data_IF_109645892026
#
_entry.id   IF_109645892026
#
_cell.length_a   1.000
_cell.length_b   1.000
_cell.length_c   1.000
_cell.angle_alpha   90.00
_cell.angle_beta   90.00
_cell.angle_gamma   90.00
#
_symmetry.space_group_name_H-M   'P 1'
#
loop_
_entity.id
_entity.type
_entity.pdbx_description
1 polymer ?
#
# COMPACT_ATOMS: atom_id res chain seq x y z
N UNK A 1 84.55 -27.02 -31.32
CA UNK A 1 84.90 -26.52 -30.19
C UNK A 1 83.82 -25.24 -29.74
N UNK A 2 82.43 -25.21 -29.27
CA UNK A 2 81.57 -24.11 -29.76
C UNK A 2 80.07 -24.64 -28.89
N UNK A 3 79.85 -24.63 -28.11
CA UNK A 3 78.62 -25.09 -27.23
C UNK A 3 77.68 -23.75 -27.65
N UNK A 4 76.69 -24.39 -28.82
CA UNK A 4 74.99 -23.73 -28.40
C UNK A 4 74.47 -23.65 -27.64
N UNK A 5 74.47 -22.79 -26.51
CA UNK A 5 72.78 -22.93 -25.87
C UNK A 5 71.70 -22.53 -26.28
N UNK A 6 70.99 -23.44 -26.60
CA UNK A 6 69.67 -23.24 -27.23
C UNK A 6 68.44 -22.15 -26.03
N UNK A 7 68.39 -21.61 -25.89
CA UNK A 7 67.40 -20.78 -24.88
C UNK A 7 65.88 -20.84 -25.59
N UNK A 8 65.40 -21.71 -24.77
CA UNK A 8 63.58 -21.94 -24.63
C UNK A 8 62.93 -20.55 -24.27
N UNK A 9 62.57 -20.49 -25.33
CA UNK A 9 61.36 -19.19 -24.88
C UNK A 9 60.00 -19.82 -24.24
N UNK A 10 59.83 -19.69 -23.10
CA UNK A 10 58.41 -20.35 -22.68
C UNK A 10 57.83 -19.21 -22.87
N UNK A 11 57.06 -19.34 -23.95
CA UNK A 11 55.84 -18.24 -24.06
C UNK A 11 54.39 -18.77 -22.98
N UNK A 12 55.02 -17.86 -21.70
CA UNK A 12 53.47 -18.15 -21.38
C UNK A 12 52.25 -17.52 -21.55
N UNK A 13 51.44 -18.54 -21.80
CA UNK A 13 50.05 -17.77 -21.75
C UNK A 13 49.44 -17.60 -20.31
N UNK A 14 49.65 -16.31 -20.43
CA UNK A 14 49.07 -15.93 -19.26
C UNK A 14 47.57 -16.14 -19.64
N UNK A 15 46.94 -17.28 -19.34
CA UNK A 15 45.30 -17.28 -19.40
C UNK A 15 44.53 -15.70 -18.29
N UNK A 16 44.19 -14.79 -18.96
CA UNK A 16 44.16 -13.55 -18.13
C UNK A 16 42.18 -14.65 -17.97
N UNK A 17 41.84 -15.04 -16.56
CA UNK A 17 40.46 -15.64 -17.02
C UNK A 17 39.25 -14.17 -16.78
N UNK A 18 39.39 -13.93 -18.01
CA UNK A 18 37.94 -12.66 -17.51
C UNK A 18 36.94 -13.42 -17.04
N UNK A 19 36.92 -13.36 -15.74
CA UNK A 19 35.59 -12.83 -14.78
C UNK A 19 34.92 -11.67 -15.34
N UNK A 20 34.20 -12.44 -16.30
CA UNK A 20 33.26 -11.26 -16.46
C UNK A 20 32.22 -11.42 -14.54
N UNK A 21 33.07 -10.43 -14.20
CA UNK A 21 31.28 -10.01 -12.61
C UNK A 21 30.60 -9.70 -13.72
N UNK A 22 29.60 -10.46 -13.78
CA UNK A 22 28.20 -9.31 -14.17
C UNK A 22 27.96 -8.95 -12.64
N UNK A 23 28.19 -7.73 -12.20
CA UNK A 23 27.45 -6.93 -10.98
C UNK A 23 26.05 -6.85 -11.96
N UNK A 24 25.61 -8.05 -11.23
CA UNK A 24 24.28 -7.63 -10.85
C UNK A 24 24.86 -6.45 -9.89
N UNK A 25 23.67 -5.42 -10.38
CA UNK A 25 23.55 -4.06 -10.02
C UNK A 25 22.43 -4.83 -9.03
N UNK A 26 23.00 -4.94 -7.74
CA UNK A 26 22.61 -4.75 -6.31
C UNK A 26 22.06 -3.60 -6.45
N UNK A 27 20.81 -2.99 -6.59
CA UNK A 27 19.91 -1.88 -6.14
C UNK A 27 20.46 -2.10 -5.06
N UNK A 28 20.95 -0.60 -4.55
CA UNK A 28 21.91 -0.63 -3.10
C UNK A 28 20.44 -0.79 -2.16
N UNK A 29 20.65 -1.90 -1.47
CA UNK A 29 19.09 -2.12 -0.66
C UNK A 29 19.46 -0.80 0.73
N UNK A 30 18.08 -0.59 0.74
CA UNK A 30 17.92 0.98 0.92
C UNK A 30 18.25 0.16 2.56
N UNK A 31 19.02 1.11 3.13
CA UNK A 31 19.97 0.80 4.55
C UNK A 31 18.71 0.40 5.92
N UNK A 32 19.29 -0.63 6.28
CA UNK A 32 18.47 -1.25 7.49
C UNK A 32 18.32 -0.28 8.44
N UNK A 33 17.45 -0.05 9.64
CA UNK A 33 17.61 0.56 11.20
C UNK A 33 18.09 -0.56 12.01
N UNK A 34 19.28 -0.53 11.86
CA UNK A 34 20.03 -1.41 12.88
C UNK A 34 19.44 -1.38 14.49
N UNK A 35 19.15 -0.81 14.93
CA UNK A 35 19.06 -0.38 16.40
C UNK A 35 17.15 -1.12 16.26
N UNK A 36 16.40 -0.68 15.50
CA UNK A 36 15.19 -1.24 15.16
C UNK A 36 14.89 -2.76 14.39
N UNK A 37 16.10 -3.13 13.92
CA UNK A 37 16.00 -4.72 13.97
C UNK A 37 16.37 -5.28 14.72
N UNK A 38 17.39 -5.37 16.04
CA UNK A 38 18.11 -5.20 16.98
C UNK A 38 16.68 -5.95 17.78
N UNK A 39 16.16 -4.79 17.92
CA UNK A 39 14.84 -4.82 19.11
C UNK A 39 13.86 -6.14 18.37
N UNK A 40 13.34 -5.77 16.99
CA UNK A 40 12.02 -6.91 16.42
C UNK A 40 12.74 -8.02 16.30
N UNK A 41 13.68 -8.47 16.30
CA UNK A 41 14.76 -9.79 17.05
C UNK A 41 14.19 -10.78 18.16
N UNK A 42 13.55 -9.51 19.27
CA UNK A 42 13.43 -9.87 20.42
C UNK A 42 11.63 -10.63 20.69
N UNK A 43 10.92 -10.28 19.71
CA UNK A 43 9.42 -10.94 19.38
C UNK A 43 9.77 -11.75 17.80
N UNK A 44 8.44 -12.94 18.29
CA UNK A 44 8.16 -14.06 17.69
C UNK A 44 8.41 -13.76 15.96
N UNK A 45 9.74 -14.40 15.71
CA UNK A 45 9.96 -14.01 14.19
C UNK A 45 10.68 -15.28 13.81
N UNK A 46 10.77 -15.32 12.26
CA UNK A 46 11.88 -16.27 11.62
C UNK A 46 12.91 -15.17 11.11
N UNK A 47 13.04 -14.18 11.76
CA UNK A 47 14.25 -13.71 11.23
C UNK A 47 15.02 -13.00 10.04
N UNK A 48 13.81 -13.42 8.98
CA UNK A 48 14.14 -13.08 7.60
C UNK A 48 13.88 -11.93 7.11
N UNK A 49 14.80 -11.18 6.37
CA UNK A 49 14.52 -9.74 6.00
C UNK A 49 13.62 -9.89 4.80
N UNK A 50 12.49 -9.28 4.25
CA UNK A 50 11.50 -9.59 2.91
C UNK A 50 11.55 -8.31 2.66
N UNK A 51 11.02 -8.18 0.84
CA UNK A 51 10.96 -6.74 0.75
C UNK A 51 9.26 -6.67 0.27
N UNK A 52 8.86 -5.85 0.59
CA UNK A 52 7.64 -5.46 0.76
C UNK A 52 6.84 -4.21 0.55
N UNK A 53 6.57 -3.60 -1.07
CA UNK A 53 6.53 -2.66 -1.43
C UNK A 53 7.68 -1.36 -1.89
N UNK A 54 8.62 -2.06 -1.96
CA UNK A 54 10.08 -1.82 -2.17
C UNK A 54 10.24 -1.68 -0.61
N UNK A 55 10.44 -2.11 0.25
CA UNK A 55 10.78 -1.56 1.99
C UNK A 55 11.29 -3.07 2.28
N UNK A 56 12.36 -3.12 2.73
CA UNK A 56 12.94 -3.92 4.19
C UNK A 56 12.29 -4.00 5.07
N UNK A 57 11.31 -5.44 5.16
CA UNK A 57 10.38 -5.75 6.45
C UNK A 57 10.88 -6.68 6.42
N UNK A 58 10.85 -7.27 8.32
CA UNK A 58 10.65 -8.53 9.11
C UNK A 58 9.38 -9.05 9.50
N UNK A 59 9.30 -10.35 9.25
CA UNK A 59 7.51 -10.79 9.53
C UNK A 59 7.95 -10.78 11.12
N UNK A 60 6.73 -10.14 11.82
CA UNK A 60 6.49 -10.76 13.34
C UNK A 60 5.60 -11.56 13.52
N UNK A 61 5.09 -12.38 14.33
CA UNK A 61 4.19 -12.78 14.65
C UNK A 61 3.42 -13.01 15.53
N UNK A 62 1.96 -12.64 15.63
CA UNK A 62 1.28 -11.81 16.49
C UNK A 62 0.54 -13.41 17.03
N UNK A 63 0.62 -13.13 18.78
CA UNK A 63 -0.64 -14.30 19.35
C UNK A 63 -2.04 -13.68 19.67
N UNK A 64 -2.91 -14.91 19.12
CA UNK A 64 -4.12 -14.69 19.60
C UNK A 64 -4.27 -13.73 20.60
N UNK A 65 -5.35 -12.53 20.48
CA UNK A 65 -5.46 -11.29 21.06
C UNK A 65 -4.80 -10.19 21.31
N UNK A 66 -3.74 -10.47 20.31
CA UNK A 66 -2.46 -9.60 19.57
C UNK A 66 -2.80 -8.61 18.25
N UNK A 67 -3.00 -6.96 18.03
CA UNK A 67 -3.43 -6.69 16.99
C UNK A 67 -1.78 -5.39 16.83
N UNK A 68 -2.18 -5.30 15.77
CA UNK A 68 -0.63 -4.19 15.07
C UNK A 68 -0.61 -2.47 16.67
N UNK A 69 -1.86 -2.19 17.24
CA UNK A 69 -1.87 -1.72 18.21
C UNK A 69 -1.27 -1.97 19.54
N UNK A 70 -1.47 -3.57 19.39
CA UNK A 70 -0.79 -4.09 20.65
C UNK A 70 0.80 -4.02 20.62
N UNK A 71 1.14 -4.29 19.05
CA UNK A 71 2.69 -4.62 19.13
C UNK A 71 3.13 -3.43 19.11
N UNK A 72 2.68 -2.65 18.82
CA UNK A 72 3.41 -1.23 18.93
C UNK A 72 3.72 -0.51 19.90
N UNK A 73 3.01 -1.10 21.14
CA UNK A 73 2.90 -0.44 22.40
C UNK A 73 4.29 -1.02 22.65
N UNK A 74 4.63 -2.82 22.49
CA UNK A 74 5.34 -3.25 23.05
C UNK A 74 7.24 -2.52 22.57
N UNK A 75 7.43 -1.92 21.58
CA UNK A 75 8.32 -2.02 20.75
C UNK A 75 8.80 -0.60 21.00
N UNK A 76 9.60 -0.45 22.03
CA UNK A 76 10.06 0.77 22.48
C UNK A 76 10.85 1.88 21.80
N UNK A 77 11.31 1.59 20.59
CA UNK A 77 11.79 2.38 19.21
C UNK A 77 10.79 3.42 18.74
N UNK A 78 9.22 2.66 18.97
CA UNK A 78 7.74 3.60 18.46
C UNK A 78 7.70 4.47 19.69
N UNK A 79 8.24 4.81 20.77
CA UNK A 79 7.63 5.22 22.10
C UNK A 79 7.42 6.83 21.51
N UNK A 80 7.94 7.83 20.84
CA UNK A 80 8.14 9.32 20.54
C UNK A 80 7.09 9.69 19.03
N UNK A 81 6.60 8.48 18.67
CA UNK A 81 5.95 8.51 17.18
C UNK A 81 4.81 6.90 17.05
N UNK A 82 4.17 7.39 18.11
CA UNK A 82 3.27 5.53 18.01
C UNK A 82 2.34 5.79 16.74
N UNK A 83 1.96 6.69 16.15
CA UNK A 83 0.54 7.21 15.06
C UNK A 83 1.40 6.84 14.01
N UNK A 84 2.72 7.76 13.67
CA UNK A 84 3.48 7.45 12.44
C UNK A 84 3.69 5.86 12.13
N UNK A 85 4.23 5.38 13.41
CA UNK A 85 4.76 3.66 13.27
C UNK A 85 3.37 2.80 12.86
N UNK A 86 2.13 2.98 13.64
CA UNK A 86 1.11 2.26 13.43
C UNK A 86 0.67 2.65 12.14
N UNK A 87 0.44 3.56 11.44
CA UNK A 87 -0.39 3.55 10.33
C UNK A 87 0.25 3.37 9.00
N UNK A 88 2.07 3.24 9.30
CA UNK A 88 2.91 2.67 8.42
C UNK A 88 2.82 1.14 8.29
N UNK A 89 3.01 0.38 9.48
CA UNK A 89 2.46 -0.98 9.45
C UNK A 89 1.22 -1.58 9.05
N UNK A 90 0.12 -0.44 9.26
CA UNK A 90 -1.19 -0.71 8.78
C UNK A 90 -1.26 -0.65 6.85
N UNK A 91 -0.19 0.14 6.58
CA UNK A 91 -0.45 0.97 5.03
C UNK A 91 0.40 -1.06 4.58
N UNK A 92 1.40 -1.02 4.89
CA UNK A 92 1.93 -2.35 4.43
C UNK A 92 1.47 -3.43 4.41
N UNK A 93 0.55 -4.08 6.03
CA UNK A 93 -0.29 -4.81 6.15
C UNK A 93 -1.67 -4.57 5.45
N UNK A 94 -2.49 -3.85 4.85
CA UNK A 94 -3.36 -3.60 4.15
C UNK A 94 -4.70 -3.60 4.97
N UNK A 95 -3.78 -3.73 6.82
CA UNK A 95 -4.79 -4.17 7.76
C UNK A 95 -5.06 -3.34 8.98
N UNK A 96 -6.56 -3.39 9.39
CA UNK A 96 -7.20 -2.16 10.44
C UNK A 96 -5.92 -2.57 11.87
N UNK A 97 -5.19 -1.39 12.16
CA UNK A 97 -4.43 -1.26 13.23
C UNK A 97 -5.19 -1.90 14.44
N UNK A 98 -6.11 -2.20 14.97
CA UNK A 98 -7.26 -2.60 15.97
C UNK A 98 -7.84 -3.76 16.13
N UNK A 99 -7.74 -4.28 14.57
CA UNK A 99 -8.05 -5.62 14.22
C UNK A 99 -7.30 -6.88 14.69
N UNK A 100 -8.20 -7.92 16.04
CA UNK A 100 -7.45 -8.44 17.12
C UNK A 100 -7.42 -10.16 16.35
N UNK A 101 -6.16 -10.72 16.85
CA UNK A 101 -6.04 -11.98 16.03
C UNK A 101 -6.86 -13.01 16.88
N UNK A 102 -7.71 -14.18 16.59
CA UNK A 102 -8.60 -14.82 17.03
C UNK A 102 -9.79 -14.37 17.79
N UNK A 103 -10.22 -13.08 18.08
CA UNK A 103 -11.26 -12.36 18.19
C UNK A 103 -12.47 -12.97 17.39
N UNK A 104 -14.05 -12.31 18.38
CA UNK A 104 -15.07 -13.05 17.97
C UNK A 104 -16.09 -12.39 17.39
N UNK A 105 -15.67 -11.12 17.41
CA UNK A 105 -16.30 -9.74 16.48
C UNK A 105 -15.97 -9.21 15.18
N UNK A 106 -16.46 -8.22 14.79
CA UNK A 106 -16.23 -7.26 13.73
C UNK A 106 -14.65 -7.09 13.55
N UNK A 107 -13.85 -7.10 14.57
CA UNK A 107 -12.37 -6.58 15.09
C UNK A 107 -11.77 -7.86 14.46
N UNK A 108 -11.90 -8.86 14.40
CA UNK A 108 -11.46 -10.33 13.93
C UNK A 108 -10.76 -10.18 13.00
N UNK A 109 -9.02 -10.60 12.80
CA UNK A 109 -8.20 -11.02 12.07
C UNK A 109 -7.65 -12.10 11.98
N UNK A 110 -7.48 -13.03 10.74
CA UNK A 110 -6.87 -14.35 10.88
C UNK A 110 -5.60 -14.45 10.63
N UNK A 111 -4.93 -13.18 10.33
CA UNK A 111 -3.70 -13.02 10.39
C UNK A 111 -2.86 -12.91 11.38
N UNK A 112 -2.19 -14.05 11.63
CA UNK A 112 -1.15 -14.27 12.27
C UNK A 112 0.20 -13.84 12.37
N UNK A 113 0.44 -12.86 11.55
CA UNK A 113 1.63 -12.15 11.10
C UNK A 113 1.66 -10.83 10.54
N UNK A 114 2.35 -9.86 10.96
CA UNK A 114 2.41 -8.80 10.16
C UNK A 114 4.21 -8.45 9.61
N UNK A 115 3.94 -7.46 8.61
CA UNK A 115 5.71 -6.96 8.27
C UNK A 115 5.85 -6.08 8.66
N UNK A 116 6.94 -5.84 9.26
CA UNK A 116 7.45 -4.83 10.08
C UNK A 116 8.41 -3.71 9.37
N UNK A 117 8.27 -2.49 8.82
CA UNK A 117 9.66 -2.02 8.04
C UNK A 117 10.20 -1.65 9.10
N UNK A 118 11.44 -2.04 8.08
CA UNK A 118 12.84 -1.96 8.67
C UNK A 118 13.78 -0.77 8.68
N UNK A 119 12.97 0.29 7.71
CA UNK A 119 13.29 1.53 6.95
C UNK A 119 12.27 2.47 7.23
N UNK A 120 11.72 3.74 7.73
CA UNK A 120 10.55 4.09 7.88
C UNK A 120 10.89 5.49 7.12
N UNK A 121 12.04 5.90 6.70
CA UNK A 121 12.12 6.64 5.46
C UNK A 121 12.04 6.68 3.98
N UNK A 122 11.59 5.23 4.23
CA UNK A 122 11.29 4.47 2.39
C UNK A 122 10.16 4.70 2.66
N UNK A 123 9.49 5.47 1.35
CA UNK A 123 7.84 5.31 1.17
C UNK A 123 7.77 4.04 0.64
N UNK A 124 6.67 3.14 0.43
CA UNK A 124 6.21 2.01 -0.47
C UNK A 124 5.86 2.67 -1.78
N UNK A 125 6.34 1.68 -2.54
CA UNK A 125 6.24 2.04 -4.41
C UNK A 125 5.28 1.72 -5.01
N UNK A 126 3.99 2.23 -4.50
CA UNK A 126 2.68 1.44 -4.92
C UNK A 126 2.25 2.13 -5.82
N UNK A 127 2.27 3.76 -5.79
CA UNK A 127 1.77 4.73 -6.78
C UNK A 127 3.05 5.58 -6.86
N UNK A 128 3.25 6.02 -7.94
CA UNK A 128 3.53 6.80 -8.85
C UNK A 128 3.97 8.14 -7.90
N UNK A 129 4.88 9.05 -7.64
CA UNK A 129 5.40 10.34 -6.74
C UNK A 129 4.69 11.36 -7.72
N UNK A 130 4.37 11.30 -8.94
CA UNK A 130 4.17 12.15 -9.37
C UNK A 130 3.15 11.76 -10.83
N UNK A 131 2.31 12.20 -11.57
CA UNK A 131 1.60 11.97 -12.40
C UNK A 131 1.10 13.29 -13.44
N UNK A 132 1.75 13.09 -14.44
CA UNK A 132 1.56 14.33 -15.26
C UNK A 132 0.42 14.82 -15.47
N UNK A 133 -0.24 13.91 -16.06
CA UNK A 133 -1.70 14.18 -16.74
C UNK A 133 -2.66 14.94 -16.12
N UNK A 134 -2.77 15.03 -14.52
CA UNK A 134 -3.32 15.55 -13.34
C UNK A 134 -2.46 16.80 -12.62
N UNK A 135 -1.48 17.27 -13.57
CA UNK A 135 -0.93 17.98 -12.64
C UNK A 135 -1.35 19.45 -13.06
N UNK A 136 -2.39 19.11 -13.28
CA UNK A 136 -3.52 20.89 -13.28
C UNK A 136 -4.20 20.85 -12.38
N UNK A 137 -4.63 19.43 -11.85
CA UNK A 137 -6.02 19.30 -11.12
C UNK A 137 -5.37 19.61 -9.51
N UNK A 138 -6.06 20.45 -8.50
CA UNK A 138 -5.72 20.78 -7.28
C UNK A 138 -5.88 19.23 -6.71
N UNK A 139 -6.87 18.14 -6.80
CA UNK A 139 -7.01 17.42 -5.82
C UNK A 139 -6.94 16.10 -7.11
N UNK A 140 -6.95 15.15 -6.40
CA UNK A 140 -7.31 13.78 -7.46
C UNK A 140 -7.32 12.51 -6.60
N UNK A 141 -7.70 11.66 -6.60
CA UNK A 141 -8.05 10.83 -5.51
C UNK A 141 -7.72 9.34 -6.64
N UNK A 142 -6.88 8.51 -6.26
CA UNK A 142 -6.46 7.31 -6.83
C UNK A 142 -6.87 5.94 -6.02
N UNK A 143 -7.75 5.27 -6.78
CA UNK A 143 -7.69 4.13 -5.51
C UNK A 143 -7.12 2.85 -6.77
N UNK A 144 -6.37 2.26 -6.07
CA UNK A 144 -5.94 0.93 -6.84
C UNK A 144 -6.40 -0.45 -6.23
N UNK A 145 -7.73 -0.94 -6.98
CA UNK A 145 -8.23 -2.09 -5.88
C UNK A 145 -7.64 -3.69 -6.11
N UNK A 146 -6.27 -3.69 -6.86
CA UNK A 146 -5.21 -4.75 -6.38
C UNK A 146 -4.33 -4.76 -5.54
N UNK A 147 -3.78 -3.47 -5.89
CA UNK A 147 -3.05 -3.21 -4.20
C UNK A 147 -3.83 -2.78 -3.03
N UNK A 148 -4.96 -2.74 -3.06
CA UNK A 148 -6.04 -2.48 -1.79
C UNK A 148 -4.97 -1.13 -1.44
N UNK A 149 -4.61 -0.10 -2.33
CA UNK A 149 -4.77 1.31 -1.15
C UNK A 149 -5.19 2.60 -2.47
N UNK A 150 -5.51 3.77 -1.43
CA UNK A 150 -5.94 4.75 -2.00
C UNK A 150 -4.41 5.76 -2.42
N UNK A 151 -4.43 6.25 -3.51
CA UNK A 151 -3.39 8.09 -3.43
C UNK A 151 -4.07 9.17 -3.35
N UNK A 152 -3.90 10.17 -2.69
CA UNK A 152 -4.35 10.98 -2.40
C UNK A 152 -3.46 12.64 -3.43
N UNK A 153 -3.46 13.28 -4.32
CA UNK A 153 -2.61 14.02 -5.21
C UNK A 153 -2.69 15.32 -4.82
N UNK A 154 -2.43 15.83 -5.17
CA UNK A 154 -2.54 17.75 -5.45
C UNK A 154 -1.28 18.36 -6.73
N UNK A 155 -1.80 19.04 -7.51
CA UNK A 155 -0.70 19.25 -8.85
C UNK A 155 -0.52 17.99 -9.18
N UNK A 156 -1.15 16.48 -9.53
CA UNK A 156 -0.65 15.66 -9.98
C UNK A 156 0.53 15.06 -8.55
N UNK A 157 0.98 15.39 -7.80
CA UNK A 157 2.09 15.04 -6.65
C UNK A 157 1.45 14.26 -5.75
N UNK A 158 1.91 13.33 -5.45
CA UNK A 158 1.54 12.25 -4.32
C UNK A 158 1.72 12.75 -2.69
N UNK A 159 0.54 13.21 -2.29
CA UNK A 159 0.64 13.40 -0.82
C UNK A 159 0.47 12.64 0.35
N UNK A 160 -0.80 11.66 -0.15
CA UNK A 160 -1.11 10.63 1.10
C UNK A 160 -1.17 9.70 0.01
N UNK A 161 -0.45 8.29 1.35
CA UNK A 161 -1.07 6.95 0.82
C UNK A 161 -1.59 6.67 1.99
N UNK A 162 -2.65 5.62 1.44
CA UNK A 162 -3.92 4.67 2.74
C UNK A 162 -4.54 3.44 1.94
N UNK A 163 -4.01 2.62 2.95
CA UNK A 163 -4.87 1.17 2.72
C UNK A 163 -6.20 1.28 2.94
N UNK A 164 -6.75 0.55 1.78
CA UNK A 164 -8.18 0.38 1.55
C UNK A 164 -8.84 -1.11 2.02
N UNK A 165 -9.81 -1.39 1.72
CA UNK A 165 -10.61 -2.44 1.61
C UNK A 165 -11.58 -2.10 0.78
N UNK A 166 -11.64 -2.74 -0.79
CA UNK A 166 -12.31 -2.75 -1.54
C UNK A 166 -13.47 -3.66 -1.94
N UNK A 167 -14.16 -3.86 -2.75
CA UNK A 167 -15.64 -4.64 -2.85
C UNK A 167 -15.30 -6.39 -3.20
N UNK A 168 -15.38 -7.43 -2.16
CA UNK A 168 -15.10 -8.53 -2.11
C UNK A 168 -15.70 -9.27 -3.60
N UNK A 169 -16.28 -8.74 -4.34
CA UNK A 169 -17.20 -9.18 -5.68
C UNK A 169 -16.92 -8.14 -6.76
N UNK A 170 -15.66 -7.10 -6.56
CA UNK A 170 -14.95 -6.08 -7.52
C UNK A 170 -15.31 -4.52 -6.85
N UNK A 171 -14.87 -3.83 -7.31
CA UNK A 171 -15.44 -2.17 -7.51
C UNK A 171 -15.03 -2.14 -8.71
N UNK A 172 -16.02 -0.87 -9.18
CA UNK A 172 -15.68 -1.23 -10.67
C UNK A 172 -14.73 -0.20 -10.82
N UNK A 173 -13.62 -0.60 -12.20
CA UNK A 173 -13.19 0.20 -12.60
C UNK A 173 -13.15 1.11 -13.71
N UNK A 174 -13.18 2.72 -12.68
CA UNK A 174 -13.78 3.65 -13.48
C UNK A 174 -13.03 5.30 -12.72
N UNK A 175 -13.66 6.20 -13.57
CA UNK A 175 -13.02 7.69 -13.25
C UNK A 175 -14.88 7.73 -12.61
N UNK A 176 -14.60 9.08 -12.37
CA UNK A 176 -15.62 8.97 -10.72
C UNK A 176 -15.03 10.92 -10.66
N UNK A 177 -16.20 11.75 -10.32
CA UNK A 177 -15.85 12.85 -9.45
C UNK A 177 -16.29 12.79 -8.12
N UNK A 178 -16.20 13.32 -6.97
CA UNK A 178 -17.46 12.97 -5.65
C UNK A 178 -18.30 14.03 -5.67
N UNK A 179 -19.24 13.13 -5.87
CA UNK A 179 -20.65 13.51 -5.99
C UNK A 179 -21.46 14.59 -4.69
N UNK A 180 -21.11 13.69 -3.67
CA UNK A 180 -21.83 13.62 -2.27
C UNK A 180 -20.94 13.71 -1.12
N UNK A 181 -21.29 14.56 0.21
CA UNK A 181 -20.27 14.04 1.16
C UNK A 181 -21.53 13.80 2.47
N UNK A 182 -21.09 12.95 3.21
CA UNK A 182 -22.26 12.79 4.01
C UNK A 182 -21.31 11.71 5.25
N UNK A 183 -21.31 12.77 6.53
CA UNK A 183 -20.38 12.67 8.02
C UNK A 183 -21.11 10.90 8.50
N UNK A 184 -22.52 11.16 8.33
CA UNK A 184 -22.99 9.86 9.36
C UNK A 184 -24.08 9.20 8.27
N UNK A 185 -23.46 8.67 7.57
CA UNK A 185 -24.70 8.39 6.25
C UNK A 185 -24.61 6.50 6.67
N UNK A 186 -26.03 6.28 6.08
CA UNK A 186 -26.32 4.44 6.63
C UNK A 186 -26.44 3.90 5.27
N UNK A 187 -26.37 2.87 5.08
CA UNK A 187 -26.44 2.41 3.72
C UNK A 187 -27.90 1.39 3.87
N UNK A 188 -28.73 2.20 2.97
CA UNK A 188 -30.73 1.67 2.59
C UNK A 188 -30.54 0.25 2.48
N UNK A 189 -29.60 -0.37 1.56
CA UNK A 189 -29.25 -1.79 0.51
C UNK A 189 -28.99 -2.68 1.63
N UNK A 190 -28.09 -2.69 2.79
CA UNK A 190 -27.10 -3.70 3.50
C UNK A 190 -27.77 -2.95 5.02
N UNK A 191 -28.70 -3.36 5.44
CA UNK A 191 -29.26 -3.85 6.80
C UNK A 191 -28.83 -2.50 7.72
N UNK A 192 -28.84 -1.20 7.54
CA UNK A 192 -29.12 0.07 7.85
C UNK A 192 -27.26 0.41 8.32
N UNK A 193 -26.64 -0.53 7.58
CA UNK A 193 -25.14 -0.40 8.11
C UNK A 193 -23.96 1.32 8.24
N UNK A 194 -23.26 1.36 8.93
CA UNK A 194 -23.01 2.78 9.14
C UNK A 194 -22.36 2.85 8.26
N UNK A 195 -21.97 3.97 7.31
CA UNK A 195 -20.76 4.19 6.61
C UNK A 195 -20.46 6.05 6.78
N UNK A 196 -19.30 6.14 8.31
CA UNK A 196 -18.81 7.40 8.63
C UNK A 196 -17.99 7.94 7.43
N UNK A 197 -18.32 9.01 7.26
CA UNK A 197 -17.62 10.03 6.81
C UNK A 197 -17.36 9.77 5.40
N UNK A 198 -18.53 9.73 4.52
CA UNK A 198 -18.65 8.91 3.12
C UNK A 198 -18.55 10.46 2.49
N UNK A 199 -18.33 9.76 1.06
CA UNK A 199 -17.84 10.48 -0.04
C UNK A 199 -18.62 9.52 -1.12
N UNK A 200 -19.93 10.04 -1.81
CA UNK A 200 -20.63 9.60 -3.00
C UNK A 200 -19.53 9.43 -4.25
N UNK A 201 -19.24 8.68 -5.16
CA UNK A 201 -18.39 8.34 -5.88
C UNK A 201 -19.40 8.38 -7.41
N UNK A 202 -20.10 7.47 -7.40
CA UNK A 202 -21.31 7.48 -8.08
C UNK A 202 -21.92 6.30 -8.20
N UNK A 203 -23.22 6.33 -8.48
CA UNK A 203 -24.54 5.32 -7.94
C UNK A 203 -24.34 5.10 -6.77
N UNK A 204 -24.61 3.63 -6.29
CA UNK A 204 -24.35 3.55 -4.46
C UNK A 204 -22.93 3.05 -3.96
N UNK A 205 -21.73 3.47 -4.48
CA UNK A 205 -20.59 3.64 -4.33
C UNK A 205 -20.13 4.59 -3.67
N UNK A 206 -19.45 3.94 -2.64
CA UNK A 206 -18.92 5.34 -1.45
C UNK A 206 -17.32 4.81 -0.94
N UNK A 207 -16.67 5.90 -0.69
CA UNK A 207 -15.63 6.20 -0.01
C UNK A 207 -16.17 6.42 1.50
N UNK A 208 -15.78 5.56 2.39
CA UNK A 208 -16.12 5.85 3.71
C UNK A 208 -15.49 4.63 5.02
N UNK A 209 -15.40 5.31 5.91
CA UNK A 209 -14.66 4.48 6.93
C UNK A 209 -15.31 3.24 7.40
N UNK A 210 -14.80 2.31 7.90
CA UNK A 210 -14.71 0.73 8.12
C UNK A 210 -13.49 0.06 8.30
N UNK A 211 -13.85 -1.19 8.80
CA UNK A 211 -12.85 -2.18 8.93
C UNK A 211 -12.39 -2.40 7.84
N UNK A 212 -10.61 -2.61 7.86
CA UNK A 212 -9.60 -3.11 6.90
C UNK A 212 -9.54 -5.24 7.18
N UNK A 213 -9.60 -5.84 6.96
CA UNK A 213 -9.21 -7.31 7.20
C UNK A 213 -8.34 -7.52 6.37
N UNK A 214 -7.21 -6.71 5.70
CA UNK A 214 -6.38 -6.83 4.65
C UNK A 214 -6.17 -7.54 3.34
N UNK A 215 -7.89 -7.33 3.05
CA UNK A 215 -8.44 -7.85 1.52
C UNK A 215 -9.29 -7.11 1.49
N UNK A 216 -10.33 -7.08 0.04
CA UNK A 216 -11.26 -6.77 -0.36
C UNK A 216 -12.69 -7.63 0.29
N UNK A 217 -13.33 -6.72 0.99
CA UNK A 217 -14.14 -7.63 2.00
C UNK A 217 -15.29 -6.81 1.76
N UNK A 218 -15.55 -5.44 1.22
CA UNK A 218 -16.83 -4.92 1.14
C UNK A 218 -18.13 -5.66 0.59
N UNK A 219 -19.18 -4.92 0.19
CA UNK A 219 -19.72 -5.07 -1.07
C UNK A 219 -19.66 -4.75 -2.68
N UNK A 220 -18.86 -3.69 -2.37
CA UNK A 220 -18.57 -2.91 -3.25
C UNK A 220 -17.96 -1.67 -3.30
N UNK A 221 -18.25 -1.01 -2.04
CA UNK A 221 -17.42 0.27 -1.30
C UNK A 221 -16.28 0.27 -1.40
N UNK A 222 -15.74 1.47 -1.10
CA UNK A 222 -14.34 1.39 -0.61
C UNK A 222 -13.96 2.01 0.40
N UNK A 223 -13.72 1.05 1.36
CA UNK A 223 -13.66 1.36 2.88
C UNK A 223 -12.09 1.52 3.35
N UNK A 224 -11.87 2.95 4.05
CA UNK A 224 -10.66 3.14 4.88
C UNK A 224 -10.55 2.65 6.51
N UNK A 225 -9.54 2.93 7.01
CA UNK A 225 -9.74 3.04 7.97
C UNK A 225 -10.24 4.54 9.05
N UNK A 226 -10.57 4.12 9.85
CA UNK A 226 -11.45 5.31 11.01
C UNK A 226 -11.02 6.81 10.27
N UNK A 227 -9.69 7.10 10.80
CA UNK A 227 -9.14 8.11 10.73
C UNK A 227 -8.33 8.48 9.46
N UNK A 228 -8.62 7.42 8.62
CA UNK A 228 -8.26 8.46 7.58
C UNK A 228 -8.74 8.99 6.53
N UNK A 229 -10.36 7.82 6.95
CA UNK A 229 -11.76 8.82 6.28
C UNK A 229 -12.35 9.92 6.60
N UNK A 230 -11.81 10.03 7.84
CA UNK A 230 -11.63 11.43 8.62
C UNK A 230 -11.32 12.23 7.49
N UNK A 231 -10.03 12.08 7.31
CA UNK A 231 -8.77 12.98 6.95
C UNK A 231 -9.45 13.18 5.21
N UNK A 232 -9.56 12.08 4.60
CA UNK A 232 -10.41 12.08 3.55
C UNK A 232 -11.44 12.98 2.76
N UNK A 233 -12.06 12.66 3.69
CA UNK A 233 -13.41 13.41 4.21
C UNK A 233 -13.46 15.04 4.39
N UNK A 234 -12.42 15.09 4.79
CA UNK A 234 -12.36 16.83 5.06
C UNK A 234 -11.17 17.39 3.89
N UNK A 235 -10.44 16.73 3.43
CA UNK A 235 -9.74 17.12 2.55
C UNK A 235 -10.54 17.02 0.86
N UNK A 236 -11.14 15.89 0.39
CA UNK A 236 -11.82 16.39 -0.76
C UNK A 236 -13.14 17.62 -0.72
N UNK A 237 -13.12 17.58 -1.56
CA UNK A 237 -14.82 18.64 -2.21
C UNK A 237 -15.40 18.09 -2.87
N UNK A 238 -16.80 18.22 -2.51
CA UNK A 238 -17.17 17.81 -3.77
C UNK A 238 -16.93 18.48 -5.41
N UNK A 239 -16.96 17.33 -5.92
CA UNK A 239 -16.29 17.65 -7.22
C UNK A 239 -14.69 17.64 -7.51
N UNK A 240 -14.39 17.21 -6.35
CA UNK A 240 -13.13 16.23 -7.06
C UNK A 240 -13.18 14.91 -7.52
N UNK A 241 -12.11 15.23 -8.89
CA UNK A 241 -12.09 14.12 -10.12
C UNK A 241 -11.36 12.90 -8.87
N UNK A 242 -11.50 11.52 -9.69
CA UNK A 242 -10.91 10.64 -9.37
C UNK A 242 -11.10 9.23 -10.31
N UNK A 243 -10.21 8.30 -10.03
CA UNK A 243 -9.91 7.29 -10.56
C UNK A 243 -9.94 5.71 -9.95
N UNK A 244 -10.65 4.74 -10.33
CA UNK A 244 -10.59 3.48 -9.43
C UNK A 244 -9.69 2.49 -10.73
N UNK A 245 -8.80 2.14 -10.57
CA UNK A 245 -7.79 1.30 -11.63
C UNK A 245 -7.93 -0.57 -10.73
N UNK A 246 -8.06 -1.14 -11.83
CA UNK A 246 -8.00 -2.39 -11.71
C UNK A 246 -6.96 -2.92 -12.94
N UNK A 247 -5.65 -3.46 -12.05
CA UNK A 247 -4.61 -3.73 -13.18
C UNK A 247 -4.74 -5.13 -13.85
N UNK A 248 -6.04 -6.49 -13.43
CA UNK A 248 -5.96 -7.06 -13.79
C UNK A 248 -7.38 -7.23 -15.38
N UNK A 249 -6.95 -7.78 -16.32
CA UNK A 249 -7.85 -7.56 -17.45
C UNK A 249 -9.49 -7.78 -17.01
N UNK A 250 -10.18 -6.74 -17.34
CA UNK A 250 -11.84 -6.98 -17.11
C UNK A 250 -12.33 -8.00 -17.77
N UNK A 251 -11.85 -9.27 -17.32
CA UNK A 251 -12.99 -10.34 -17.56
C UNK A 251 -14.69 -10.35 -16.59
N UNK A 252 -15.18 -10.00 -16.60
CA UNK A 252 -16.14 -9.95 -16.29
C UNK A 252 -16.74 -8.73 -15.49
N UNK A 253 -17.06 -7.61 -16.03
CA UNK A 253 -17.46 -6.37 -15.61
C UNK A 253 -18.63 -6.05 -16.38
N UNK A 254 -20.19 -6.27 -15.65
CA UNK A 254 -21.09 -5.99 -16.07
C UNK A 254 -20.88 -4.09 -16.48
N UNK A 255 -21.31 -3.66 -17.91
CA UNK A 255 -21.83 -2.62 -18.43
C UNK A 255 -22.21 -1.38 -17.21
N UNK A 256 -21.71 -0.43 -17.04
CA UNK A 256 -22.56 0.33 -16.45
C UNK A 256 -23.30 1.25 -16.81
N UNK A 257 -24.74 1.53 -16.77
CA UNK A 257 -25.52 2.56 -17.46
C UNK A 257 -24.84 3.92 -17.98
N UNK A 258 -24.89 4.13 -19.29
CA UNK A 258 -24.27 5.35 -19.97
C UNK A 258 -24.76 6.09 -19.64
N UNK A 259 -25.51 6.63 -18.67
CA UNK A 259 -25.85 7.91 -17.81
C UNK A 259 -24.99 8.58 -17.05
N UNK A 260 -24.74 7.37 -16.23
CA UNK A 260 -23.67 7.43 -14.94
C UNK A 260 -21.93 8.14 -15.41
N UNK A 261 -21.93 7.97 -16.38
CA UNK A 261 -20.28 8.43 -16.66
C UNK A 261 -19.94 10.24 -17.02
N UNK A 262 -19.45 10.27 -15.41
CA UNK A 262 -18.95 11.70 -15.69
C UNK A 262 -18.32 11.88 -16.74
N UNK A 263 -18.18 13.12 -17.25
CA UNK A 263 -17.46 13.82 -18.35
C UNK A 263 -16.06 14.08 -17.99
N UNK A 264 -15.69 13.36 -17.84
CA UNK A 264 -14.04 13.70 -17.01
C UNK A 264 -13.39 14.27 -18.49
N UNK A 265 -13.92 14.87 -19.62
CA UNK A 265 -13.13 15.76 -20.77
C UNK A 265 -12.50 16.69 -20.25
N UNK A 266 -13.24 17.84 -19.63
CA UNK A 266 -13.26 19.14 -18.97
C UNK A 266 -12.20 19.09 -18.11
N UNK A 267 -11.73 18.24 -17.31
CA UNK A 267 -10.50 18.02 -16.21
C UNK A 267 -9.21 17.76 -17.23
N UNK A 268 -9.34 17.34 -18.35
CA UNK A 268 -8.21 17.27 -19.02
C UNK A 268 -7.69 17.74 -20.31
N UNK A 269 -8.61 18.36 -20.65
CA UNK A 269 -8.23 19.55 -21.60
C UNK A 269 -7.62 20.60 -21.17
#
# INVERSE_FOLDING_TARGET
MGRHLKRKFLLGITWVALFFFHAIEVAARAPIDQRLYAELLEFPTDGKIVEVDGVPCIKIFLSEGQSINHFCRLVKYFDHNFYFFRQRIALINRLEPTAVVGATDNLSTDVAFIYVPLNYSIRPNIFPQRIGRISKLPQFILIDVDQQCLGLYEYGRLIHLFPISSGARGTPARAFVVLSKEKDHYSAKYDNAGMPYSLRLFGDYFLHGGILPSYAASHGCVRLIYENAVFVYNWARIGTPGEIINRQPATQQEPLPEEEKPDLKMFFE
#
